data_IF_640970974726
#
_entry.id   IF_640970974726
#
_cell.length_a   1.000
_cell.length_b   1.000
_cell.length_c   1.000
_cell.angle_alpha   90.00
_cell.angle_beta   90.00
_cell.angle_gamma   90.00
#
_symmetry.space_group_name_H-M   'P 1'
#
loop_
_entity.id
_entity.type
_entity.pdbx_description
1 polymer ?
#
# COMPACT_ATOMS: atom_id res chain seq x y z
N UNK A 1 2.42 -5.03 -0.83
CA UNK A 1 1.90 -5.01 -2.12
C UNK A 1 2.47 -6.31 -3.01
N UNK A 2 1.54 -6.99 -3.36
CA UNK A 2 1.57 -8.49 -3.88
C UNK A 2 1.78 -7.90 -5.66
N UNK A 3 2.76 -8.71 -5.92
CA UNK A 3 3.04 -8.53 -7.49
C UNK A 3 3.17 -9.94 -8.09
N UNK A 4 1.53 -10.07 -8.68
CA UNK A 4 1.23 -11.09 -9.09
C UNK A 4 1.54 -11.33 -11.00
N UNK A 5 1.93 -12.88 -11.68
CA UNK A 5 2.56 -12.68 -12.57
C UNK A 5 1.42 -13.32 -13.26
N UNK A 6 0.72 -13.18 -14.37
CA UNK A 6 0.44 -14.41 -15.29
C UNK A 6 1.02 -15.14 -16.35
N UNK A 7 1.02 -16.52 -15.96
CA UNK A 7 2.04 -17.15 -17.14
C UNK A 7 1.27 -17.43 -17.98
N UNK A 8 -0.16 -17.36 -17.94
CA UNK A 8 -1.36 -18.17 -19.08
C UNK A 8 -2.66 -17.53 -18.70
N UNK A 9 -3.62 -17.03 -19.76
CA UNK A 9 -5.08 -16.76 -19.41
C UNK A 9 -5.78 -17.34 -18.05
N UNK A 10 -5.26 -18.54 -17.81
CA UNK A 10 -5.85 -19.11 -16.32
C UNK A 10 -5.06 -19.30 -15.56
N UNK A 11 -3.76 -18.74 -15.24
CA UNK A 11 -2.88 -19.58 -14.88
C UNK A 11 -2.14 -17.94 -14.53
N UNK A 12 -1.76 -17.82 -12.70
CA UNK A 12 -1.10 -16.55 -11.97
C UNK A 12 -0.51 -17.16 -10.83
N UNK A 13 0.77 -16.57 -10.25
CA UNK A 13 1.42 -17.03 -9.62
C UNK A 13 1.91 -15.56 -8.97
N UNK A 14 2.29 -15.53 -7.60
CA UNK A 14 2.77 -14.48 -6.87
C UNK A 14 4.36 -14.43 -7.16
N UNK A 15 4.50 -13.15 -8.21
CA UNK A 15 6.05 -13.25 -8.28
C UNK A 15 7.24 -12.66 -6.90
N UNK A 16 6.07 -12.04 -6.51
CA UNK A 16 6.84 -11.26 -4.97
C UNK A 16 5.92 -10.49 -4.33
N UNK A 17 6.06 -10.62 -2.66
CA UNK A 17 5.76 -9.93 -2.06
C UNK A 17 6.54 -8.60 -1.51
N UNK A 18 5.94 -7.29 -1.65
CA UNK A 18 6.81 -6.04 -1.04
C UNK A 18 6.53 -5.09 0.03
N UNK A 19 6.99 -5.22 0.33
CA UNK A 19 6.85 -4.62 1.84
C UNK A 19 7.22 -3.43 1.40
N UNK A 20 5.58 -2.64 1.64
CA UNK A 20 5.30 -0.58 1.59
C UNK A 20 4.84 -0.46 2.84
N UNK A 21 4.78 1.12 2.80
CA UNK A 21 4.21 2.11 4.08
C UNK A 21 2.84 1.75 4.28
N UNK A 22 2.26 1.49 5.18
CA UNK A 22 0.99 0.71 5.61
C UNK A 22 -0.20 1.67 4.96
N UNK A 23 -1.04 1.51 4.30
CA UNK A 23 -2.12 2.23 3.78
C UNK A 23 -1.58 2.91 2.22
N UNK A 24 -0.39 2.45 1.76
CA UNK A 24 -0.28 2.51 0.41
C UNK A 24 -0.65 1.11 -0.44
N UNK A 25 -1.87 2.08 -0.71
CA UNK A 25 -2.97 1.13 -1.35
C UNK A 25 -3.36 1.44 -2.76
N UNK A 26 -3.45 2.76 -3.00
CA UNK A 26 -3.37 3.20 -4.49
C UNK A 26 -2.37 3.17 -5.27
N UNK A 27 -2.54 2.56 -6.30
CA UNK A 27 -1.02 2.21 -7.20
C UNK A 27 -1.40 2.88 -8.46
N UNK A 28 -0.41 2.55 -9.22
CA UNK A 28 -0.48 2.68 -10.86
C UNK A 28 0.93 2.68 -11.31
N UNK A 29 0.99 2.27 -12.21
CA UNK A 29 1.91 1.63 -13.32
C UNK A 29 2.52 3.00 -14.20
N UNK A 30 3.55 3.80 -14.27
CA UNK A 30 4.43 4.17 -15.59
C UNK A 30 4.41 3.00 -16.24
N UNK A 31 4.20 2.62 -17.64
CA UNK A 31 4.63 1.57 -18.76
C UNK A 31 6.10 2.27 -19.22
N UNK A 32 6.20 3.28 -19.44
CA UNK A 32 7.26 4.23 -19.81
C UNK A 32 8.71 3.61 -19.45
N UNK A 33 8.92 4.04 -18.00
CA UNK A 33 9.76 4.09 -17.41
C UNK A 33 10.11 2.46 -16.54
N UNK A 34 9.00 1.69 -16.40
CA UNK A 34 8.71 0.32 -15.95
C UNK A 34 8.67 1.08 -14.23
N UNK A 35 8.19 1.76 -13.78
CA UNK A 35 7.98 2.19 -12.38
C UNK A 35 6.44 2.47 -11.55
N UNK A 36 6.25 1.80 -10.36
CA UNK A 36 5.38 1.97 -9.60
C UNK A 36 5.28 2.98 -8.78
N UNK A 37 4.11 3.53 -9.06
CA UNK A 37 3.97 4.62 -7.57
C UNK A 37 2.73 4.15 -7.18
N UNK A 38 3.25 4.71 -5.52
CA UNK A 38 2.18 4.44 -4.76
C UNK A 38 2.54 5.59 -3.72
N UNK A 39 1.61 5.91 -2.77
CA UNK A 39 1.74 6.94 -2.28
C UNK A 39 0.69 6.58 -0.70
N UNK A 40 1.78 6.99 0.35
CA UNK A 40 1.01 6.88 1.91
C UNK A 40 1.26 8.22 2.94
N UNK A 41 0.64 8.48 4.44
CA UNK A 41 1.55 9.06 4.99
C UNK A 41 1.49 8.17 6.44
N UNK A 42 2.53 8.64 7.43
CA UNK A 42 2.40 8.16 8.91
C UNK A 42 1.25 8.27 9.09
N UNK A 43 1.14 7.55 10.75
CA UNK A 43 0.13 7.89 11.35
C UNK A 43 0.46 7.30 12.56
N UNK A 44 -0.12 8.23 13.11
CA UNK A 44 0.20 8.09 14.81
C UNK A 44 -0.48 6.89 15.22
N UNK A 45 -0.27 6.81 16.80
CA UNK A 45 -1.08 5.28 17.47
C UNK A 45 -1.99 5.77 17.37
N UNK A 46 -3.08 4.03 16.84
CA UNK A 46 -4.32 4.35 16.84
C UNK A 46 -5.25 4.43 18.40
N UNK A 47 -6.29 4.86 18.42
CA UNK A 47 -6.85 4.75 19.43
C UNK A 47 -7.43 3.52 19.86
N UNK A 48 -8.09 2.93 21.17
CA UNK A 48 -8.55 1.84 21.71
C UNK A 48 -9.89 1.94 20.73
N UNK A 49 -9.99 0.44 20.52
CA UNK A 49 -11.27 -0.13 20.05
C UNK A 49 -12.38 0.58 20.67
N UNK A 50 -13.68 0.75 20.28
CA UNK A 50 -15.06 1.00 20.72
C UNK A 50 -15.55 -0.03 21.20
N UNK A 51 -15.89 -0.72 22.34
CA UNK A 51 -16.40 -1.66 23.20
C UNK A 51 -17.71 -1.99 22.36
N UNK A 52 -18.27 -0.82 21.57
CA UNK A 52 -19.83 -1.12 21.08
C UNK A 52 -19.09 -2.23 19.44
N UNK A 53 -18.37 -2.95 19.15
CA UNK A 53 -17.45 -3.68 18.32
C UNK A 53 -17.91 -2.81 17.09
N UNK A 54 -17.69 -1.47 16.84
CA UNK A 54 -17.46 -1.10 16.10
C UNK A 54 -15.78 -0.60 15.25
N UNK A 55 -15.98 -0.20 13.97
CA UNK A 55 -14.50 -0.36 13.36
C UNK A 55 -13.52 0.36 14.46
N UNK A 56 -12.19 -0.44 14.47
CA UNK A 56 -11.48 0.24 15.06
C UNK A 56 -10.86 1.48 14.06
N UNK A 57 -10.62 2.75 15.51
CA UNK A 57 -10.08 4.15 14.39
C UNK A 57 -8.76 3.72 14.22
N UNK A 58 -8.59 5.02 13.06
CA UNK A 58 -7.19 4.73 12.62
C UNK A 58 -6.45 5.83 13.44
N UNK A 59 -5.12 5.73 13.86
CA UNK A 59 -4.24 7.53 14.17
C UNK A 59 -4.64 7.99 13.34
N UNK A 60 -4.32 9.45 13.75
CA UNK A 60 -4.09 10.85 13.20
C UNK A 60 -2.79 10.76 12.42
N UNK A 61 -2.96 11.32 10.91
CA UNK A 61 -1.92 11.45 10.15
C UNK A 61 -0.95 12.58 10.64
N UNK A 62 0.18 12.06 10.87
CA UNK A 62 1.80 13.17 10.89
C UNK A 62 1.54 14.01 10.18
N UNK A 63 1.59 15.32 10.77
CA UNK A 63 1.64 16.09 9.69
C UNK A 63 2.76 16.36 8.43
N UNK A 64 3.49 16.59 7.57
CA UNK A 64 4.19 16.76 6.30
C UNK A 64 5.04 14.93 6.38
N UNK A 65 4.06 13.97 6.99
CA UNK A 65 4.65 12.68 5.99
C UNK A 65 3.94 12.07 5.20
N UNK A 66 3.59 12.92 4.27
CA UNK A 66 3.04 12.54 2.86
C UNK A 66 3.87 11.82 1.97
N UNK A 67 4.11 11.21 1.71
CA UNK A 67 5.09 10.90 0.78
C UNK A 67 4.63 9.65 -0.36
N UNK A 68 5.12 9.70 -1.58
CA UNK A 68 5.13 9.18 -2.75
C UNK A 68 6.52 8.06 -3.17
N UNK A 69 6.22 6.48 -2.92
CA UNK A 69 6.88 5.52 -2.98
C UNK A 69 7.23 5.39 -4.88
N UNK A 70 8.15 5.70 -5.19
CA UNK A 70 8.27 4.74 -6.57
C UNK A 70 9.25 3.58 -6.26
N UNK A 71 8.41 2.84 -7.21
CA UNK A 71 9.11 1.10 -6.96
C UNK A 71 9.62 0.60 -8.10
N UNK A 72 10.38 0.22 -8.25
CA UNK A 72 11.55 -0.50 -9.26
C UNK A 72 12.68 0.61 -9.88
N UNK A 73 13.19 -0.46 -10.75
CA UNK A 73 14.74 0.33 -11.35
C UNK A 73 14.31 0.15 -12.65
#
# INVERSE_FOLDING_TARGET
MTIVKEKSPTSFEVEQNLQTMNGARTVTLDRKTGHLFTMSQERGPAPPTPPSGGRAPQGTPVPGSFTILMIGQ
#
